data_IF_500569686558
#
_entry.id   IF_500569686558
#
_cell.length_a   1.000
_cell.length_b   1.000
_cell.length_c   1.000
_cell.angle_alpha   90.00
_cell.angle_beta   90.00
_cell.angle_gamma   90.00
#
_symmetry.space_group_name_H-M   'P 1'
#
loop_
_entity.id
_entity.type
_entity.pdbx_description
1 polymer ?
#
# COMPACT_ATOMS: atom_id res chain seq x y z
N UNK A 1 15.65 -8.77 -16.64
CA UNK A 1 17.08 -8.73 -15.79
C UNK A 1 16.94 -6.99 -16.12
N UNK A 2 16.89 -6.26 -14.50
CA UNK A 2 17.12 -4.95 -14.29
C UNK A 2 18.37 -4.58 -14.39
N UNK A 3 18.76 -3.58 -14.98
CA UNK A 3 20.11 -2.92 -15.16
C UNK A 3 20.16 -1.45 -14.65
N UNK A 4 21.35 -0.98 -14.09
CA UNK A 4 21.42 0.36 -13.49
C UNK A 4 22.68 1.11 -14.54
N UNK A 5 22.19 2.32 -15.35
CA UNK A 5 23.10 2.57 -16.11
C UNK A 5 23.63 4.31 -15.68
N UNK A 6 24.56 4.25 -14.93
CA UNK A 6 25.13 5.64 -14.35
C UNK A 6 26.16 6.37 -15.19
N UNK A 7 26.43 6.18 -16.36
CA UNK A 7 26.94 6.84 -17.24
C UNK A 7 26.38 8.48 -17.55
N UNK A 8 25.26 8.88 -17.16
CA UNK A 8 25.05 10.35 -17.56
C UNK A 8 25.76 10.66 -16.51
N UNK A 9 25.64 10.42 -15.06
CA UNK A 9 26.70 10.65 -14.09
C UNK A 9 28.10 11.22 -14.07
N UNK A 10 28.39 10.88 -14.83
CA UNK A 10 29.82 10.86 -14.76
C UNK A 10 30.54 12.43 -14.95
N UNK A 11 29.83 13.14 -15.37
CA UNK A 11 29.90 14.75 -15.59
C UNK A 11 29.87 15.27 -14.22
N UNK A 12 29.31 15.00 -13.33
CA UNK A 12 29.77 15.16 -12.11
C UNK A 12 30.28 14.90 -11.19
N UNK A 13 30.65 13.47 -11.18
CA UNK A 13 31.42 12.69 -10.37
C UNK A 13 31.98 11.49 -10.87
N UNK A 14 33.62 11.47 -10.96
CA UNK A 14 34.16 10.53 -11.61
C UNK A 14 34.13 9.14 -11.05
N UNK A 15 34.52 8.18 -12.22
CA UNK A 15 34.46 6.44 -12.00
C UNK A 15 35.38 6.15 -10.65
N UNK A 16 36.14 7.01 -10.47
CA UNK A 16 37.24 6.81 -9.31
C UNK A 16 36.79 7.05 -7.98
N UNK A 17 36.16 7.70 -8.49
CA UNK A 17 35.09 8.39 -6.63
C UNK A 17 33.95 7.37 -6.58
N UNK A 18 33.00 6.81 -7.33
CA UNK A 18 32.40 6.81 -7.56
C UNK A 18 33.06 4.94 -6.93
N UNK A 19 34.03 4.31 -7.37
CA UNK A 19 34.50 3.38 -6.64
C UNK A 19 35.29 3.06 -5.67
N UNK A 20 35.80 4.63 -5.33
CA UNK A 20 36.10 4.51 -3.53
C UNK A 20 35.26 4.08 -3.05
N UNK A 21 34.03 3.78 -2.88
CA UNK A 21 32.76 3.44 -1.52
C UNK A 21 32.76 1.80 -1.79
N UNK A 22 33.34 1.27 -2.61
CA UNK A 22 32.82 -0.33 -3.09
C UNK A 22 33.09 -0.85 -1.78
N UNK A 23 34.10 -0.99 -1.17
CA UNK A 23 34.75 -1.15 0.41
C UNK A 23 33.71 -0.58 1.17
N UNK A 24 33.16 0.80 1.25
CA UNK A 24 32.33 1.19 2.44
C UNK A 24 30.71 0.48 2.45
N UNK A 25 30.12 0.26 1.39
CA UNK A 25 29.11 0.20 0.59
C UNK A 25 28.90 -1.67 0.87
N UNK A 26 30.29 -2.53 0.60
CA UNK A 26 30.40 -4.08 0.99
C UNK A 26 30.46 -4.02 2.69
N UNK A 27 30.88 -3.06 3.26
CA UNK A 27 30.49 -3.40 4.93
C UNK A 27 29.15 -3.39 5.41
N UNK A 28 28.90 -1.86 4.40
CA UNK A 28 27.28 -1.78 5.29
C UNK A 28 26.33 -2.50 4.93
N UNK A 29 26.11 -3.02 3.45
CA UNK A 29 26.00 -4.56 3.17
C UNK A 29 25.64 -5.69 4.41
N UNK A 30 27.04 -5.74 4.91
CA UNK A 30 27.34 -7.30 5.55
C UNK A 30 26.30 -6.86 6.53
N UNK A 31 26.88 -5.42 7.46
CA UNK A 31 26.30 -5.04 8.68
C UNK A 31 24.38 -4.94 8.52
N UNK A 32 23.90 -5.03 7.33
CA UNK A 32 22.66 -4.93 6.79
C UNK A 32 21.99 -6.42 7.08
N UNK A 33 22.63 -7.17 6.67
CA UNK A 33 22.34 -8.70 6.17
C UNK A 33 22.87 -9.61 7.40
N UNK A 34 23.67 -9.10 8.34
CA UNK A 34 24.23 -9.50 9.70
C UNK A 34 23.73 -8.94 10.88
N UNK A 35 22.75 -8.02 10.87
CA UNK A 35 21.89 -7.15 11.69
C UNK A 35 22.93 -7.21 12.80
N UNK A 36 24.04 -6.32 12.17
CA UNK A 36 25.00 -5.71 13.44
C UNK A 36 24.96 -4.33 13.53
N UNK A 37 24.19 -3.50 12.68
CA UNK A 37 23.76 -2.07 13.06
C UNK A 37 22.82 -1.65 13.87
N UNK A 38 23.08 -0.75 13.98
CA UNK A 38 21.94 0.21 14.85
C UNK A 38 20.85 -0.15 13.85
N UNK A 39 19.94 -0.46 14.70
CA UNK A 39 18.06 -0.19 14.05
C UNK A 39 17.55 -1.97 13.83
N UNK A 40 18.51 -2.87 13.95
CA UNK A 40 18.85 -4.00 13.45
C UNK A 40 17.29 -4.84 14.43
N UNK A 41 16.57 -3.96 15.04
CA UNK A 41 15.27 -4.22 15.49
C UNK A 41 13.76 -4.25 14.47
N UNK A 42 14.15 -3.47 12.99
CA UNK A 42 13.51 -2.86 12.08
C UNK A 42 13.77 -3.74 10.73
N UNK A 43 14.58 -4.82 10.98
CA UNK A 43 14.85 -5.70 9.84
C UNK A 43 14.37 -6.67 9.32
N UNK A 44 12.77 -6.59 9.73
CA UNK A 44 11.66 -7.66 9.15
C UNK A 44 11.32 -7.67 7.26
N UNK A 45 11.79 -6.07 6.85
CA UNK A 45 11.40 -5.98 5.56
C UNK A 45 12.65 -7.04 4.72
N UNK A 46 13.93 -7.51 5.32
CA UNK A 46 15.19 -7.64 4.49
C UNK A 46 14.62 -8.98 3.55
N UNK A 47 14.33 -9.69 4.47
CA UNK A 47 14.27 -11.05 3.74
C UNK A 47 12.31 -11.60 3.37
N UNK A 48 11.37 -10.19 3.49
CA UNK A 48 9.88 -10.32 2.98
C UNK A 48 9.78 -10.81 2.00
N UNK A 49 10.32 -10.16 0.92
CA UNK A 49 9.87 -10.87 -0.50
C UNK A 49 10.29 -12.29 -0.85
N UNK A 50 10.91 -13.11 0.09
CA UNK A 50 11.60 -14.39 0.00
C UNK A 50 10.96 -15.05 0.82
N UNK A 51 10.12 -14.71 1.74
CA UNK A 51 9.32 -15.28 2.91
C UNK A 51 8.08 -15.66 3.03
N UNK A 52 7.62 -15.27 2.09
CA UNK A 52 5.85 -14.79 1.59
C UNK A 52 5.58 -16.40 0.97
N UNK A 53 5.12 -17.40 1.80
CA UNK A 53 4.70 -18.80 1.67
C UNK A 53 3.64 -18.83 0.54
N UNK A 54 3.08 -20.05 0.02
CA UNK A 54 2.45 -20.21 -0.55
C UNK A 54 0.87 -20.37 0.33
N UNK A 55 0.66 -20.49 1.14
CA UNK A 55 -0.59 -20.48 2.30
C UNK A 55 -0.89 -19.16 2.65
N UNK A 56 0.21 -17.95 2.75
CA UNK A 56 0.29 -16.63 2.70
C UNK A 56 -0.19 -15.72 1.77
N UNK A 57 0.19 -16.29 0.68
CA UNK A 57 -0.98 -16.27 -0.77
C UNK A 57 -2.02 -16.48 -0.95
N UNK A 58 -2.33 -17.53 -0.54
CA UNK A 58 -3.87 -18.54 -0.47
C UNK A 58 -4.72 -17.30 0.30
N UNK A 59 -4.28 -17.27 1.41
CA UNK A 59 -5.06 -16.67 2.37
C UNK A 59 -5.53 -14.54 2.16
N UNK A 60 -4.03 -14.00 1.11
CA UNK A 60 -4.27 -12.55 0.93
C UNK A 60 -5.31 -13.23 -0.56
N UNK A 61 -5.33 -13.96 -1.54
CA UNK A 61 -6.19 -14.21 -2.72
C UNK A 61 -7.85 -14.72 -2.21
N UNK A 62 -7.82 -15.70 -0.81
CA UNK A 62 -9.33 -15.54 -0.54
C UNK A 62 -9.58 -14.25 0.27
N UNK A 63 -9.08 -13.09 1.05
CA UNK A 63 -9.50 -11.99 1.30
C UNK A 63 -10.07 -11.01 0.18
N UNK A 64 -8.92 -10.98 -0.69
CA UNK A 64 -9.46 -10.34 -2.27
C UNK A 64 -9.88 -10.67 -2.57
N UNK A 65 -10.46 -12.25 -2.96
CA UNK A 65 -11.83 -12.80 -3.79
C UNK A 65 -13.02 -11.87 -2.57
N UNK A 66 -13.04 -12.09 -1.36
CA UNK A 66 -14.07 -11.43 -0.65
C UNK A 66 -14.42 -10.18 -0.82
N UNK A 67 -13.63 -9.12 -1.03
CA UNK A 67 -13.61 -7.61 -1.63
C UNK A 67 -13.84 -7.95 -2.67
N UNK A 68 -13.44 -8.24 -3.93
CA UNK A 68 -13.58 -8.39 -5.17
C UNK A 68 -15.49 -9.27 -5.77
N UNK A 69 -16.38 -9.75 -4.62
CA UNK A 69 -17.31 -10.29 -4.96
C UNK A 69 -18.50 -9.66 -4.13
N UNK A 70 -18.08 -8.96 -3.21
CA UNK A 70 -18.62 -8.09 -2.31
C UNK A 70 -18.62 -6.76 -2.36
N UNK A 71 -17.92 -5.78 -3.38
CA UNK A 71 -17.28 -4.46 -3.30
C UNK A 71 -17.35 -4.29 -4.56
N UNK A 72 -18.12 -2.58 -5.15
CA UNK A 72 -17.88 -2.08 -6.59
C UNK A 72 -16.45 -1.14 -6.05
N UNK A 73 -16.33 -0.74 -4.85
CA UNK A 73 -15.16 0.25 -4.44
C UNK A 73 -14.41 -0.16 -3.18
N UNK A 74 -12.95 0.20 -3.20
CA UNK A 74 -12.24 -0.52 -2.41
C UNK A 74 -11.44 0.60 -1.77
N UNK A 75 -11.30 1.20 -0.73
CA UNK A 75 -11.22 2.11 -0.08
C UNK A 75 -9.80 1.33 0.71
N UNK A 76 -8.29 2.25 0.39
CA UNK A 76 -7.20 1.77 1.16
C UNK A 76 -6.78 2.81 1.70
N UNK A 77 -7.20 2.52 2.94
CA UNK A 77 -6.61 3.83 3.87
C UNK A 77 -5.11 3.12 4.59
N UNK A 78 -4.27 4.70 4.45
CA UNK A 78 -3.06 4.29 5.02
C UNK A 78 -2.24 5.85 4.41
N UNK A 79 -0.79 6.43 5.07
CA UNK A 79 0.18 6.88 4.40
C UNK A 79 1.21 6.46 3.84
N UNK A 80 2.01 7.18 3.15
CA UNK A 80 3.04 7.14 2.86
C UNK A 80 3.62 5.00 2.47
N UNK A 81 4.03 4.71 2.64
CA UNK A 81 4.38 3.43 2.41
C UNK A 81 3.51 2.42 2.52
N UNK A 82 2.46 2.73 3.50
CA UNK A 82 1.39 1.91 3.71
C UNK A 82 0.56 1.87 2.44
N UNK A 83 0.78 2.63 1.51
CA UNK A 83 -0.58 2.79 0.47
C UNK A 83 0.32 2.96 -1.27
N UNK A 84 1.23 3.78 -1.07
CA UNK A 84 1.94 4.22 -2.06
C UNK A 84 2.53 2.52 -3.06
N UNK A 85 3.14 1.50 -2.26
CA UNK A 85 4.08 0.81 -3.14
C UNK A 85 2.97 0.06 -3.86
N UNK A 86 0.98 0.11 -3.29
CA UNK A 86 0.14 -0.90 -3.27
C UNK A 86 0.05 0.24 -4.63
N UNK A 87 -0.25 1.37 -4.60
CA UNK A 87 -0.75 2.03 -5.59
C UNK A 87 -0.20 2.30 -6.93
N UNK A 88 1.58 2.51 -7.02
CA UNK A 88 2.04 2.62 -7.96
C UNK A 88 1.79 1.30 -8.89
N UNK A 89 2.13 -0.54 -8.16
CA UNK A 89 1.59 -1.34 -9.02
C UNK A 89 0.59 -1.56 -9.58
N UNK A 90 -0.75 -0.92 -8.71
CA UNK A 90 -2.36 -0.92 -9.15
C UNK A 90 -2.29 -0.28 -10.49
N UNK A 91 -2.05 1.30 -10.32
CA UNK A 91 -1.60 1.80 -11.63
C UNK A 91 -0.80 1.14 -12.98
N UNK A 92 0.28 1.18 -12.49
CA UNK A 92 0.41 0.55 -13.67
C UNK A 92 0.54 -0.51 -14.38
N UNK A 93 -0.69 -1.45 -13.84
CA UNK A 93 -1.29 -2.90 -14.15
C UNK A 93 -2.48 -2.49 -14.67
N UNK A 94 -3.15 -1.36 -14.20
CA UNK A 94 -4.65 -1.38 -14.46
C UNK A 94 -4.80 0.08 -15.70
N UNK A 95 -5.78 -0.60 -16.21
CA UNK A 95 -6.12 0.61 -17.24
C UNK A 95 -6.93 1.75 -16.79
N UNK A 96 -6.09 2.60 -17.41
CA UNK A 96 -6.26 4.21 -16.73
C UNK A 96 -7.97 5.01 -16.49
N UNK A 97 -8.66 4.17 -17.66
CA UNK A 97 -10.07 4.35 -17.75
C UNK A 97 -10.96 3.54 -16.91
N UNK A 98 -10.24 2.92 -15.89
CA UNK A 98 -11.59 1.94 -15.04
C UNK A 98 -12.41 1.65 -14.70
N UNK A 99 -12.02 3.48 -13.94
CA UNK A 99 -13.17 4.13 -13.14
C UNK A 99 -14.46 4.49 -14.00
N UNK A 100 -14.14 4.71 -15.16
CA UNK A 100 -15.46 5.34 -16.42
C UNK A 100 -15.41 4.37 -16.89
N UNK A 101 -15.43 3.10 -16.82
CA UNK A 101 -16.14 2.33 -17.48
C UNK A 101 -17.44 1.52 -17.08
N UNK A 102 -18.74 1.52 -17.78
CA UNK A 102 -20.09 1.02 -17.10
C UNK A 102 -19.44 -0.59 -16.75
N UNK A 103 -19.38 -1.97 -16.74
CA UNK A 103 -18.50 -2.73 -16.60
C UNK A 103 -17.29 -2.80 -16.01
N UNK A 104 -17.23 -3.11 -14.84
CA UNK A 104 -16.04 -3.43 -14.01
C UNK A 104 -15.62 -4.71 -13.63
N UNK A 105 -14.88 -5.41 -14.22
CA UNK A 105 -14.06 -6.74 -13.64
C UNK A 105 -12.89 -6.61 -12.60
N UNK A 106 -13.77 -5.37 -11.90
CA UNK A 106 -12.88 -5.82 -10.22
C UNK A 106 -13.20 -4.35 -9.42
N UNK A 107 -13.44 -4.14 -8.14
CA UNK A 107 -13.74 -2.96 -7.84
C UNK A 107 -12.87 -1.86 -8.19
N UNK A 108 -13.49 -0.68 -7.49
CA UNK A 108 -12.87 0.80 -8.22
C UNK A 108 -11.64 0.88 -6.69
N UNK A 109 -10.50 1.37 -7.02
CA UNK A 109 -9.45 1.30 -6.10
C UNK A 109 -9.61 2.90 -5.58
N UNK A 110 -9.82 3.31 -4.54
CA UNK A 110 -9.57 4.64 -3.64
C UNK A 110 -8.77 4.84 -2.54
N UNK A 111 -8.00 5.91 -2.22
CA UNK A 111 -7.23 6.15 -1.79
C UNK A 111 -7.48 6.81 -0.48
N UNK A 112 -7.37 6.94 0.91
CA UNK A 112 -7.73 7.93 2.24
C UNK A 112 -6.93 7.59 3.01
N UNK A 113 -6.75 8.65 4.26
CA UNK A 113 -6.09 8.74 4.89
C UNK A 113 -4.57 8.97 4.65
N UNK A 114 -4.18 9.58 3.51
CA UNK A 114 -2.69 9.77 3.39
C UNK A 114 -2.72 11.61 3.12
N UNK A 115 -4.02 12.54 3.56
CA UNK A 115 -4.10 13.77 4.34
C UNK A 115 -5.49 13.82 5.61
N UNK A 116 -5.44 15.01 6.02
CA UNK A 116 -6.48 15.11 6.69
C UNK A 116 -7.96 16.35 6.07
N UNK A 117 -7.68 16.46 4.65
CA UNK A 117 -8.98 17.25 3.92
C UNK A 117 -10.36 16.57 4.29
N UNK A 118 -10.61 17.81 4.87
CA UNK A 118 -12.60 17.79 5.33
C UNK A 118 -13.28 17.53 3.77
N UNK A 119 -12.92 18.35 3.06
CA UNK A 119 -13.39 18.67 1.96
C UNK A 119 -13.61 17.36 0.75
N UNK A 120 -12.23 16.63 0.84
CA UNK A 120 -11.65 14.86 0.13
C UNK A 120 -12.47 14.10 0.68
N UNK A 121 -12.83 13.64 2.45
CA UNK A 121 -13.43 13.09 3.26
C UNK A 121 -14.65 13.13 3.05
N UNK A 122 -15.69 14.29 2.97
CA UNK A 122 -16.74 15.12 2.64
C UNK A 122 -17.60 14.29 1.05
N UNK A 123 -16.33 14.75 0.09
CA UNK A 123 -17.05 14.32 -0.80
C UNK A 123 -16.82 12.81 -1.23
N UNK A 124 -15.99 11.55 -0.43
CA UNK A 124 -15.46 10.33 -0.48
C UNK A 124 -16.63 10.00 -0.01
N UNK A 125 -17.28 10.20 1.42
CA UNK A 125 -18.56 9.82 1.96
C UNK A 125 -19.89 9.92 1.19
N UNK A 126 -19.89 11.18 0.67
CA UNK A 126 -20.76 11.37 -0.41
C UNK A 126 -21.33 10.46 -1.54
N UNK A 127 -19.85 9.99 -2.19
CA UNK A 127 -19.89 9.57 -3.27
C UNK A 127 -20.39 7.66 -2.97
N UNK A 128 -19.78 7.42 -1.56
CA UNK A 128 -20.01 6.07 -1.25
C UNK A 128 -21.69 5.83 -1.09
N UNK A 129 -22.38 6.68 -0.77
CA UNK A 129 -23.76 6.49 0.11
C UNK A 129 -24.29 5.37 -0.81
N UNK A 130 -24.21 5.26 -1.92
CA UNK A 130 -25.04 4.31 -2.87
C UNK A 130 -24.63 2.95 -3.38
N UNK A 131 -23.06 3.36 -2.82
CA UNK A 131 -21.91 1.82 -2.90
C UNK A 131 -21.87 1.19 -1.72
N UNK A 132 -21.84 -0.32 -2.63
CA UNK A 132 -21.13 -1.35 -2.21
C UNK A 132 -19.82 -1.50 -1.71
N UNK A 133 -19.23 -0.87 -0.62
CA UNK A 133 -18.34 -0.55 -0.23
C UNK A 133 -17.03 -1.33 0.49
N UNK A 134 -15.62 -1.70 0.57
CA UNK A 134 -14.88 -2.30 1.54
C UNK A 134 -13.82 -1.57 1.77
N UNK A 135 -13.29 -1.80 3.38
CA UNK A 135 -11.66 -0.58 3.59
C UNK A 135 -10.93 -1.59 3.61
N UNK A 136 -9.76 -1.30 3.42
CA UNK A 136 -8.48 -1.84 3.38
C UNK A 136 -7.91 -0.73 4.20
N UNK A 137 -7.23 -1.12 5.47
CA UNK A 137 -6.64 -0.08 6.51
C UNK A 137 -5.42 -0.33 7.00
N UNK A 138 -4.13 0.10 6.54
CA UNK A 138 -2.57 -0.25 6.62
C UNK A 138 -1.89 1.14 7.70
N UNK A 139 -1.84 0.52 8.85
CA UNK A 139 -1.07 1.51 9.53
C UNK A 139 0.35 0.49 10.20
N UNK A 140 1.83 0.76 9.78
CA UNK A 140 2.58 0.84 10.87
C UNK A 140 3.02 0.94 12.14
N UNK A 141 2.05 1.77 12.87
CA UNK A 141 2.00 2.02 13.94
C UNK A 141 0.74 1.42 14.74
N UNK A 142 -0.21 1.86 14.28
CA UNK A 142 -1.43 2.02 15.02
C UNK A 142 -2.15 3.37 15.34
N UNK A 143 -0.89 4.40 15.24
CA UNK A 143 -1.31 5.51 15.78
C UNK A 143 -1.60 6.62 14.95
N UNK A 144 -1.29 6.30 13.41
CA UNK A 144 -1.19 7.68 12.79
C UNK A 144 -2.48 7.90 12.13
N UNK A 145 -2.59 9.13 12.66
CA UNK A 145 -3.69 10.36 12.94
C UNK A 145 -4.86 10.56 11.72
N UNK A 146 -3.92 10.46 10.49
CA UNK A 146 -4.51 10.62 9.31
C UNK A 146 -5.57 9.38 8.73
N UNK A 147 -4.59 8.22 8.59
CA UNK A 147 -5.23 7.16 8.70
C UNK A 147 -6.46 6.58 9.22
N UNK A 148 -5.83 7.05 10.86
CA UNK A 148 -7.29 6.31 11.96
C UNK A 148 -8.70 7.19 12.11
N UNK A 149 -8.27 8.74 11.63
CA UNK A 149 -9.17 9.47 11.26
C UNK A 149 -10.42 9.14 9.96
N UNK A 150 -9.81 9.02 9.01
CA UNK A 150 -10.30 8.33 7.34
C UNK A 150 -10.92 7.06 7.89
N UNK A 151 -10.08 5.97 8.41
CA UNK A 151 -10.71 4.80 8.58
C UNK A 151 -11.84 4.79 9.49
N UNK A 152 -12.18 5.44 11.01
CA UNK A 152 -13.16 6.09 11.81
C UNK A 152 -14.30 6.10 10.85
N UNK A 153 -14.22 6.81 10.02
CA UNK A 153 -15.24 7.50 9.44
C UNK A 153 -15.89 6.80 8.26
N UNK A 154 -14.96 6.19 7.73
CA UNK A 154 -15.07 4.94 6.43
C UNK A 154 -15.56 3.48 7.35
N UNK A 155 -15.44 3.28 8.15
CA UNK A 155 -15.82 2.27 8.90
C UNK A 155 -17.14 2.33 9.58
N UNK A 156 -17.27 3.29 10.23
CA UNK A 156 -18.82 3.88 10.87
C UNK A 156 -19.88 3.61 9.66
N UNK A 157 -19.30 4.29 8.45
CA UNK A 157 -19.84 4.34 7.26
C UNK A 157 -20.54 2.93 6.99
N UNK A 158 -19.47 1.87 6.52
CA UNK A 158 -20.01 0.73 5.99
C UNK A 158 -20.73 0.16 7.16
N UNK A 159 -20.12 0.35 8.50
CA UNK A 159 -21.18 -0.02 9.08
C UNK A 159 -22.44 0.18 9.10
N UNK A 160 -22.84 1.11 8.98
CA UNK A 160 -24.25 1.77 8.81
C UNK A 160 -25.08 1.15 7.68
N UNK A 161 -24.00 1.31 6.59
CA UNK A 161 -24.56 0.82 5.25
C UNK A 161 -25.26 -0.61 5.32
N UNK A 162 -24.19 -1.19 5.63
CA UNK A 162 -24.30 -2.69 5.74
C UNK A 162 -24.62 -3.09 6.59
N UNK A 163 -24.29 -3.07 8.24
CA UNK A 163 -24.81 -3.72 8.89
C UNK A 163 -23.24 -4.44 9.65
N UNK A 164 -23.27 -4.23 10.75
CA UNK A 164 -21.92 -5.29 11.16
C UNK A 164 -21.13 -6.34 11.04
N UNK A 165 -22.02 -7.03 11.01
CA UNK A 165 -21.26 -8.37 10.46
C UNK A 165 -20.94 -8.58 9.10
N UNK A 166 -22.08 -7.87 8.08
CA UNK A 166 -21.09 -7.56 6.70
C UNK A 166 -19.96 -7.02 6.45
N UNK A 167 -20.15 -5.89 7.18
CA UNK A 167 -19.33 -4.67 7.53
C UNK A 167 -17.27 -5.58 7.67
N UNK A 168 -17.36 -6.63 8.97
CA UNK A 168 -16.64 -7.24 9.31
C UNK A 168 -15.96 -7.91 8.20
N UNK A 169 -16.50 -8.53 7.05
CA UNK A 169 -15.94 -9.27 6.06
C UNK A 169 -15.31 -8.26 4.95
N UNK A 170 -15.49 -7.11 4.86
CA UNK A 170 -15.18 -6.16 3.68
C UNK A 170 -13.96 -4.85 4.35
N UNK A 171 -13.78 -5.29 5.90
CA UNK A 171 -12.96 -4.41 6.74
C UNK A 171 -11.96 -5.21 6.77
N UNK A 172 -10.60 -4.75 6.27
CA UNK A 172 -9.26 -5.69 6.57
C UNK A 172 -8.19 -4.99 7.04
#
# INVERSE_FOLDING_TARGET
MISLNIEKTFGFISKEKVSAYEAEVKAAQEMLEKGTGEGNDFLGWLHLPSSISKEHLADLNATAKVLRDNCEVVIVAGIGGSYLGARAVIEALSNSFTWLQDKKTAPVMIYAGHNISEDYLYELTEYLKDKKFGVINISKSGTTTETALAFRLLKKQCEDQRGKETAKKVIV
#
